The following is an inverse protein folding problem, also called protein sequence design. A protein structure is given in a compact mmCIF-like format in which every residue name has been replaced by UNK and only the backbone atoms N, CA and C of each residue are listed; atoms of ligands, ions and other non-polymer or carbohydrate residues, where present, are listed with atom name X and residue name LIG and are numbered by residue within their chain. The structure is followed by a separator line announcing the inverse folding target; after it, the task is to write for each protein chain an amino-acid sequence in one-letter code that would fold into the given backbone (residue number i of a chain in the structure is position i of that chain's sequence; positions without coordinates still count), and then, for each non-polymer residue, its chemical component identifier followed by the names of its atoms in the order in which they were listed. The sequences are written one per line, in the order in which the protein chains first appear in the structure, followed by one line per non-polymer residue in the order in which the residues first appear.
data_IF_532789434040
#
_entry.id   IF_532789434040
#
_cell.length_a   1.000
_cell.length_b   1.000
_cell.length_c   1.000
_cell.angle_alpha   90.00
_cell.angle_beta   90.00
_cell.angle_gamma   90.00
#
_symmetry.space_group_name_H-M   'P 1'
#
loop_
_entity.id
_entity.type
_entity.pdbx_description
1 polymer ?
#
# COMPACT_ATOMS: atom_id res chain seq x y z
N UNK A 1 21.42 -42.17 5.25
CA UNK A 1 21.88 -41.35 4.54
C UNK A 1 21.37 -40.23 5.63
N UNK A 2 21.93 -38.96 5.41
CA UNK A 2 21.47 -37.86 6.16
C UNK A 2 20.18 -37.45 5.04
N UNK A 3 19.14 -36.78 5.89
CA UNK A 3 18.31 -35.91 5.60
C UNK A 3 18.89 -34.84 5.15
N UNK A 4 18.88 -33.96 3.61
CA UNK A 4 18.76 -32.68 3.85
C UNK A 4 17.46 -31.64 3.74
N UNK A 5 18.12 -30.94 4.38
CA UNK A 5 16.38 -29.89 4.43
C UNK A 5 16.18 -29.17 2.90
N UNK A 6 15.24 -29.46 2.56
CA UNK A 6 14.52 -28.93 1.52
C UNK A 6 14.01 -27.46 1.81
N UNK A 7 14.89 -25.90 1.05
CA UNK A 7 14.13 -25.14 1.41
C UNK A 7 12.59 -24.93 0.95
N UNK A 8 11.65 -24.73 1.67
CA UNK A 8 10.67 -25.04 1.56
C UNK A 8 9.62 -23.37 2.51
N UNK A 9 8.60 -22.98 1.91
CA UNK A 9 7.97 -21.67 2.17
C UNK A 9 6.49 -22.20 2.10
N UNK A 10 6.02 -21.75 3.10
CA UNK A 10 4.27 -21.70 3.22
C UNK A 10 3.79 -20.04 3.12
N UNK A 11 3.44 -19.84 2.14
CA UNK A 11 2.91 -18.88 0.97
C UNK A 11 1.28 -18.64 1.92
N UNK A 12 1.26 -17.54 2.54
CA UNK A 12 -0.35 -16.57 3.64
C UNK A 12 -1.10 -16.07 2.80
N UNK A 13 -1.87 -16.21 3.27
CA UNK A 13 -2.97 -14.54 3.04
C UNK A 13 -2.60 -13.79 4.04
N UNK A 14 -2.35 -12.95 3.45
CA UNK A 14 -2.85 -11.51 4.66
C UNK A 14 -3.86 -10.83 4.07
N UNK A 15 -4.49 -10.98 3.38
CA UNK A 15 -6.02 -10.46 3.08
C UNK A 15 -7.21 -11.36 3.53
N UNK A 16 -8.55 -10.99 4.20
CA UNK A 16 -9.31 -11.59 4.50
C UNK A 16 -10.52 -12.10 3.30
N UNK A 17 -10.80 -13.14 3.72
CA UNK A 17 -12.05 -13.43 2.30
C UNK A 17 -12.11 -14.54 1.45
N UNK A 18 -13.06 -14.52 0.53
CA UNK A 18 -13.35 -16.12 -0.38
C UNK A 18 -12.06 -16.08 -1.43
N UNK A 19 -11.96 -17.37 -1.44
CA UNK A 19 -10.66 -17.27 -2.33
C UNK A 19 -11.44 -17.33 -3.88
N UNK A 20 -11.13 -16.53 -4.84
CA UNK A 20 -12.20 -17.03 -6.24
C UNK A 20 -11.43 -17.51 -7.22
N UNK A 21 -10.28 -18.11 -7.24
CA UNK A 21 -9.58 -18.62 -8.15
C UNK A 21 -8.48 -19.03 -7.39
N UNK A 22 -7.72 -19.92 -8.24
CA UNK A 22 -6.56 -21.01 -8.33
C UNK A 22 -5.74 -21.36 -9.18
N UNK A 23 -4.63 -20.80 -9.03
CA UNK A 23 -4.29 -21.09 -10.47
C UNK A 23 -3.19 -22.04 -10.38
N UNK A 24 -2.77 -22.48 -8.98
CA UNK A 24 -2.00 -23.94 -9.27
C UNK A 24 -2.47 -25.08 -8.90
N UNK A 25 -1.69 -26.12 -9.21
CA UNK A 25 -2.01 -27.50 -8.75
C UNK A 25 -1.16 -27.87 -7.67
N UNK A 26 -1.29 -28.85 -7.15
CA UNK A 26 -0.07 -30.08 -6.57
C UNK A 26 0.69 -30.35 -7.51
N UNK A 27 2.39 -30.33 -7.39
CA UNK A 27 3.09 -31.10 -8.20
C UNK A 27 3.22 -29.85 -9.19
N UNK A 28 2.77 -29.00 -9.24
CA UNK A 28 2.96 -27.65 -10.58
C UNK A 28 4.14 -27.00 -10.10
N UNK A 29 5.18 -27.17 -10.73
CA UNK A 29 6.10 -26.19 -11.12
C UNK A 29 5.69 -24.87 -11.33
N UNK A 30 6.52 -23.88 -10.29
CA UNK A 30 6.14 -22.35 -10.37
C UNK A 30 7.15 -21.20 -10.14
N UNK A 31 7.25 -20.28 -10.72
CA UNK A 31 8.23 -19.30 -10.72
C UNK A 31 7.86 -18.18 -9.81
N UNK A 32 8.79 -17.69 -9.19
CA UNK A 32 8.72 -16.39 -8.23
C UNK A 32 7.52 -15.12 -9.15
N UNK A 33 6.84 -14.69 -8.53
CA UNK A 33 6.06 -13.48 -9.00
C UNK A 33 4.68 -14.17 -9.87
N UNK A 34 4.68 -15.96 -10.16
CA UNK A 34 3.67 -15.89 -11.27
C UNK A 34 2.20 -16.42 -9.67
N UNK A 35 1.00 -16.30 -9.95
CA UNK A 35 -0.29 -16.14 -9.89
C UNK A 35 -0.26 -17.24 -9.19
N UNK A 36 -1.14 -17.49 -7.64
CA UNK A 36 -0.67 -18.79 -6.99
C UNK A 36 -2.45 -18.62 -6.51
N UNK A 37 -3.21 -17.42 -6.28
CA UNK A 37 -4.44 -17.21 -5.87
C UNK A 37 -5.18 -16.10 -5.78
N UNK A 38 -6.27 -15.97 -6.32
CA UNK A 38 -6.97 -14.62 -6.10
C UNK A 38 -7.81 -14.22 -4.75
N UNK A 39 -7.69 -13.64 -3.94
CA UNK A 39 -9.05 -13.90 -3.14
C UNK A 39 -9.79 -12.36 -3.09
N UNK A 40 -11.01 -12.62 -2.94
CA UNK A 40 -12.44 -11.52 -3.84
C UNK A 40 -11.96 -9.90 -2.95
N UNK A 41 -11.32 -9.42 -3.45
CA UNK A 41 -11.16 -7.85 -3.37
C UNK A 41 -12.00 -6.45 -3.57
N UNK A 42 -13.14 -7.37 -3.48
CA UNK A 42 -14.22 -5.78 -3.58
C UNK A 42 -14.38 -4.85 -2.59
N UNK A 43 -14.20 -5.63 -1.04
CA UNK A 43 -13.82 -4.68 -0.27
C UNK A 43 -12.78 -3.71 0.09
N UNK A 44 -11.76 -4.37 -0.32
CA UNK A 44 -10.36 -3.76 -0.28
C UNK A 44 -10.86 -2.15 -1.75
N UNK A 45 -11.05 -2.85 -3.06
CA UNK A 45 -11.05 -1.97 -3.54
C UNK A 45 -12.28 -0.96 -3.40
N UNK A 46 -13.11 -0.86 -2.87
CA UNK A 46 -14.12 -0.10 -2.25
C UNK A 46 -13.30 1.05 -1.36
N UNK A 47 -12.72 0.64 -0.31
CA UNK A 47 -11.83 1.01 0.36
C UNK A 47 -10.60 1.91 -0.01
N UNK A 48 -10.01 1.69 -0.77
CA UNK A 48 -8.84 2.16 -2.00
C UNK A 48 -9.85 3.21 -2.49
N UNK A 49 -10.76 3.12 -3.24
CA UNK A 49 -11.64 4.55 -3.84
C UNK A 49 -12.02 5.25 -3.08
N UNK A 50 -13.01 5.23 -2.02
CA UNK A 50 -13.02 6.07 -0.97
C UNK A 50 -12.00 6.96 -0.54
N UNK A 51 -10.46 6.08 -0.38
CA UNK A 51 -9.07 7.07 0.52
C UNK A 51 -9.23 8.14 -0.95
N UNK A 52 -8.78 7.49 -2.14
CA UNK A 52 -8.83 7.88 -3.32
C UNK A 52 -9.53 9.53 -3.58
N UNK A 53 -10.40 9.35 -3.15
CA UNK A 53 -11.68 10.74 -3.37
C UNK A 53 -11.63 11.31 -2.13
N UNK A 54 -11.21 10.93 -0.57
CA UNK A 54 -10.69 11.61 0.28
C UNK A 54 -9.67 12.64 0.16
N UNK A 55 -8.35 11.70 -1.32
CA UNK A 55 -7.52 12.94 -1.26
C UNK A 55 -7.89 13.68 -2.09
N UNK A 56 -8.61 13.82 -3.17
CA UNK A 56 -8.79 14.35 -4.61
C UNK A 56 -9.78 16.24 -3.69
N UNK A 57 -10.69 15.35 -2.76
CA UNK A 57 -11.24 16.80 -1.51
C UNK A 57 -10.45 17.30 -1.35
N UNK A 58 -9.16 16.62 -0.66
CA UNK A 58 -7.88 17.26 0.29
C UNK A 58 -7.16 18.14 -1.18
N UNK A 59 -7.51 17.53 -2.07
CA UNK A 59 -6.57 18.32 -3.16
C UNK A 59 -7.01 19.55 -3.08
N UNK A 60 -8.56 19.72 -3.48
CA UNK A 60 -9.28 20.59 -3.93
C UNK A 60 -9.10 21.73 -2.51
N UNK A 61 -9.53 21.54 -1.71
CA UNK A 61 -9.04 22.59 -0.24
C UNK A 61 -8.21 23.14 -0.52
N UNK A 62 -6.87 22.06 -0.86
CA UNK A 62 -5.50 22.90 -1.25
C UNK A 62 -5.34 24.32 -1.91
N UNK A 63 -5.86 23.97 -3.13
CA UNK A 63 -6.00 25.00 -4.19
C UNK A 63 -6.51 26.20 -3.77
N UNK A 64 -7.88 25.84 -3.16
CA UNK A 64 -8.36 27.17 -2.57
C UNK A 64 -7.67 27.87 -1.21
N UNK A 65 -7.04 27.25 -0.53
CA UNK A 65 -6.30 27.57 0.72
C UNK A 65 -5.10 28.59 -0.17
N UNK A 66 -4.51 27.71 -0.83
CA UNK A 66 -3.32 28.60 -1.40
C UNK A 66 -3.60 29.71 -2.29
N UNK A 67 -4.98 29.55 -3.32
CA UNK A 67 -5.89 31.10 -3.70
C UNK A 67 -5.83 32.30 -2.44
N UNK A 68 -6.42 32.00 -1.06
CA UNK A 68 -6.40 32.64 -0.21
C UNK A 68 -5.35 33.06 0.61
N UNK A 69 -4.29 32.49 0.38
CA UNK A 69 -2.96 32.97 0.65
C UNK A 69 -2.47 33.88 -0.47
N UNK A 70 -2.00 33.60 -1.53
CA UNK A 70 -1.77 34.13 -2.55
C UNK A 70 -2.50 35.50 -2.88
N UNK A 71 -3.84 35.97 -2.77
CA UNK A 71 -4.24 37.20 -2.41
C UNK A 71 -4.26 37.61 -1.19
N UNK A 72 -4.52 37.10 0.79
CA UNK A 72 -3.29 37.72 1.68
C UNK A 72 -1.88 38.08 1.51
N UNK A 73 -1.24 37.46 0.68
CA UNK A 73 0.23 37.91 0.77
C UNK A 73 0.74 39.80 -0.17
N UNK A 74 -0.55 39.43 -1.41
CA UNK A 74 -0.28 40.46 -2.15
C UNK A 74 -0.71 40.85 -1.57
N UNK A 75 -2.01 41.43 -0.96
CA UNK A 75 -2.42 42.34 0.18
C UNK A 75 -1.47 43.21 1.10
N UNK A 76 -0.60 42.20 2.02
CA UNK A 76 0.30 42.16 3.17
C UNK A 76 1.23 43.16 2.08
N UNK A 77 1.72 42.20 0.94
CA UNK A 77 2.77 42.98 0.22
C UNK A 77 2.42 44.65 0.17
N UNK A 78 1.61 44.95 -0.43
CA UNK A 78 0.74 46.01 -0.98
C UNK A 78 0.73 47.48 0.16
N UNK A 79 -0.08 46.97 0.98
CA UNK A 79 0.18 47.65 2.51
C UNK A 79 1.39 48.18 3.19
N UNK A 80 2.36 47.39 3.28
CA UNK A 80 3.50 47.21 3.79
C UNK A 80 4.51 48.17 2.55
N UNK A 81 4.10 48.47 1.20
CA UNK A 81 4.91 49.25 0.44
C UNK A 81 4.09 50.39 0.90
N UNK A 82 2.64 50.64 0.87
CA UNK A 82 1.67 51.98 1.13
C UNK A 82 2.52 52.92 2.39
N UNK A 83 2.40 52.31 3.44
CA UNK A 83 3.16 52.52 4.93
C UNK A 83 4.56 53.00 4.91
N UNK A 84 5.63 52.41 3.93
CA UNK A 84 6.54 52.79 3.84
C UNK A 84 6.50 54.18 3.20
N UNK A 85 5.83 54.44 2.44
CA UNK A 85 5.30 55.75 1.76
C UNK A 85 4.51 56.66 2.68
N UNK A 86 4.01 56.71 3.57
CA UNK A 86 3.19 56.76 5.16
C UNK A 86 1.77 57.03 4.20
N UNK A 87 1.25 56.24 3.70
CA UNK A 87 -0.19 56.27 2.58
C UNK A 87 -0.96 54.78 3.39
N UNK A 88 -0.74 54.51 4.65
CA UNK A 88 -1.67 53.49 5.56
C UNK A 88 -1.14 53.42 6.73
N UNK A 89 -2.10 52.95 7.56
CA UNK A 89 -2.11 53.25 8.84
C UNK A 89 -1.05 51.96 9.37
N UNK A 90 -0.40 51.39 10.47
CA UNK A 90 0.40 50.42 11.28
C UNK A 90 -0.62 49.47 10.92
N UNK A 91 -2.11 49.72 11.52
CA UNK A 91 -3.45 48.96 12.40
C UNK A 91 -3.58 47.91 10.62
N UNK A 92 -3.46 48.91 9.25
CA UNK A 92 -3.79 48.16 7.79
C UNK A 92 -2.98 46.77 8.19
N UNK A 93 -1.48 47.46 8.39
CA UNK A 93 -0.49 46.67 7.78
C UNK A 93 -0.67 45.21 8.45
N UNK A 94 -0.51 45.51 9.75
CA UNK A 94 -1.08 44.17 11.16
C UNK A 94 -2.13 43.13 10.76
N UNK A 95 -3.17 44.35 10.49
CA UNK A 95 -4.58 43.30 10.20
C UNK A 95 -4.28 42.12 8.45
N UNK A 96 -3.20 43.04 7.91
CA UNK A 96 -3.09 42.31 6.35
C UNK A 96 -2.16 40.86 6.78
N UNK A 97 -1.24 41.54 8.22
CA UNK A 97 -0.15 40.31 8.40
C UNK A 97 -0.54 39.15 9.22
N UNK A 98 -1.85 39.87 9.99
CA UNK A 98 -2.57 38.63 10.52
C UNK A 98 -3.41 37.47 9.80
N UNK A 99 -3.81 38.23 8.74
CA UNK A 99 -4.68 37.31 7.71
C UNK A 99 -3.88 36.34 6.95
N UNK A 100 -2.33 37.16 6.38
CA UNK A 100 -1.77 36.01 5.60
C UNK A 100 -1.31 34.72 6.42
N UNK A 101 -0.78 35.32 7.90
CA UNK A 101 -0.42 34.10 8.66
C UNK A 101 -1.25 32.81 9.48
N UNK A 102 -2.67 34.05 9.08
CA UNK A 102 -3.81 32.73 9.46
C UNK A 102 -4.25 31.82 8.32
N UNK A 103 -3.76 32.36 6.71
CA UNK A 103 -4.33 32.10 5.70
C UNK A 103 -2.86 30.81 4.98
N UNK A 104 -1.78 31.16 5.82
CA UNK A 104 -0.50 30.50 5.65
C UNK A 104 -0.71 28.68 6.60
N UNK A 105 -1.04 29.24 7.95
CA UNK A 105 -1.16 28.58 8.76
C UNK A 105 -2.62 27.27 8.18
N UNK A 106 -3.82 27.57 7.68
CA UNK A 106 -4.82 26.97 6.91
C UNK A 106 -4.32 26.02 5.85
N UNK A 107 -3.59 26.22 5.12
CA UNK A 107 -2.82 26.25 3.88
C UNK A 107 -1.86 24.69 4.25
N UNK A 108 -1.02 24.93 5.12
CA UNK A 108 -0.23 24.06 5.68
C UNK A 108 -0.83 22.70 6.16
N UNK A 109 -2.21 23.12 7.18
CA UNK A 109 -2.58 22.39 7.49
C UNK A 109 -4.15 21.35 6.91
N UNK A 110 -4.10 22.37 5.60
CA UNK A 110 -4.27 21.20 4.49
C UNK A 110 -2.92 20.03 3.77
N UNK A 111 -2.43 20.76 3.27
CA UNK A 111 -0.78 20.53 2.90
C UNK A 111 -0.67 19.06 4.26
N UNK A 112 -1.04 19.25 5.40
CA UNK A 112 -0.75 17.82 6.40
C UNK A 112 -1.97 16.80 6.11
N UNK A 113 -3.14 17.30 6.01
CA UNK A 113 -3.85 16.81 5.34
C UNK A 113 -4.18 15.66 4.39
N UNK A 114 -3.59 16.38 2.82
CA UNK A 114 -2.76 15.43 1.78
C UNK A 114 -2.08 14.25 1.96
N UNK A 115 -1.19 14.86 3.32
CA UNK A 115 -0.28 13.71 3.23
C UNK A 115 -0.55 12.62 3.98
N UNK A 116 -1.33 12.74 4.92
CA UNK A 116 -1.55 11.62 5.80
C UNK A 116 -2.89 10.70 4.71
N UNK A 117 -3.81 11.70 4.02
CA UNK A 117 -4.05 10.88 3.26
C UNK A 117 -3.85 10.00 1.91
N UNK A 118 -2.55 10.45 1.74
CA UNK A 118 -1.67 9.75 0.30
C UNK A 118 -1.09 8.47 1.26
N UNK A 119 -0.95 8.48 2.51
CA UNK A 119 -0.47 7.38 3.41
C UNK A 119 -1.87 6.31 3.11
N UNK A 120 -2.81 6.87 3.54
CA UNK A 120 -3.99 5.73 3.79
C UNK A 120 -4.38 5.37 2.39
N UNK A 121 -4.21 6.11 1.00
CA UNK A 121 -4.06 5.62 0.18
C UNK A 121 -3.23 4.68 -0.54
N UNK A 122 -2.38 4.66 0.14
CA UNK A 122 -0.67 3.89 -0.17
C UNK A 122 -1.11 2.40 0.56
N UNK A 123 -1.77 2.69 1.94
CA UNK A 123 -1.73 1.26 2.73
C UNK A 123 -3.52 1.08 1.96
N UNK A 124 -4.22 1.71 1.58
CA UNK A 124 -5.46 0.85 0.98
C UNK A 124 -4.73 0.11 -0.37
N UNK A 125 -3.86 0.71 -1.20
CA UNK A 125 -3.25 -0.03 -2.02
C UNK A 125 -2.48 -1.14 -2.01
N UNK A 126 -1.90 -1.40 -0.90
CA UNK A 126 -1.14 -2.53 -0.54
C UNK A 126 -2.29 -3.54 -0.09
N UNK A 127 -3.43 -3.22 0.65
CA UNK A 127 -4.66 -4.02 1.06
C UNK A 127 -4.74 -4.76 -0.09
N UNK A 128 -5.43 -4.01 -1.16
CA UNK A 128 -5.59 -4.90 -2.40
C UNK A 128 -4.73 -5.31 -3.05
N UNK A 129 -3.82 -5.11 -2.92
CA UNK A 129 -1.87 -6.05 -3.10
C UNK A 129 -2.28 -7.43 -2.43
N UNK A 130 -2.55 -7.44 -1.54
CA UNK A 130 -2.56 -8.80 -0.60
C UNK A 130 -4.07 -10.04 -1.37
N UNK A 131 -4.94 -9.29 -1.61
CA UNK A 131 -5.91 -9.97 -2.45
C UNK A 131 -5.06 -10.97 -3.65
N UNK A 132 -4.06 -10.46 -4.25
CA UNK A 132 -3.28 -11.46 -5.32
C UNK A 132 -2.20 -12.13 -4.72
N UNK A 133 -2.33 -13.63 -4.58
CA UNK A 133 -1.14 -14.20 -4.06
C UNK A 133 -0.19 -14.41 -5.56
N UNK A 134 1.12 -14.19 -4.85
CA UNK A 134 1.90 -14.68 -5.74
C UNK A 134 2.80 -15.27 -5.63
N UNK A 135 3.96 -16.36 -6.18
CA UNK A 135 4.98 -16.95 -5.41
C UNK A 135 6.02 -16.22 -4.81
N UNK A 136 6.44 -16.50 -4.25
CA UNK A 136 7.92 -15.73 -3.39
C UNK A 136 9.03 -16.30 -3.89
N UNK A 137 8.96 -17.46 -4.30
CA UNK A 137 10.02 -17.96 -4.92
C UNK A 137 9.72 -18.87 -5.87
N UNK A 138 10.73 -19.30 -7.33
CA UNK A 138 11.09 -20.60 -7.75
C UNK A 138 10.97 -21.99 -7.15
N UNK A 139 9.95 -22.96 -7.36
CA UNK A 139 9.59 -24.37 -6.74
C UNK A 139 8.53 -25.14 -7.62
N UNK A 140 8.34 -25.98 -6.57
CA UNK A 140 7.59 -26.92 -6.82
C UNK A 140 6.16 -26.45 -5.37
N UNK A 141 5.14 -26.70 -6.32
CA UNK A 141 3.85 -26.94 -5.21
C UNK A 141 3.74 -28.02 -4.67
N UNK A 142 3.67 -28.33 -3.50
CA UNK A 142 3.92 -29.34 -2.27
C UNK A 142 2.28 -30.35 -2.02
N UNK A 143 2.05 -29.04 -1.58
CA UNK A 143 0.15 -28.65 -0.60
C UNK A 143 -0.42 -27.39 -1.06
N UNK A 144 -1.54 -27.80 -1.14
CA UNK A 144 -2.47 -26.74 -1.27
C UNK A 144 -3.95 -27.12 -0.59
N UNK A 145 -3.55 -26.69 0.69
CA UNK A 145 -4.72 -27.06 1.43
C UNK A 145 -5.91 -26.47 1.59
N UNK A 146 -5.96 -25.76 0.61
CA UNK A 146 -7.35 -24.21 0.35
C UNK A 146 -8.15 -25.03 -0.77
N UNK A 147 -9.18 -24.59 -1.07
CA UNK A 147 -10.42 -24.75 -2.54
C UNK A 147 -10.66 -23.69 -2.82
N UNK A 148 -11.26 -23.86 -3.82
CA UNK A 148 -11.47 -22.42 -3.98
C UNK A 148 -12.90 -21.99 -4.17
N UNK A 149 -13.38 -21.02 -3.46
CA UNK A 149 -15.02 -20.91 -2.88
C UNK A 149 -14.80 -20.82 -1.40
N UNK A 150 -13.23 -21.33 -1.11
CA UNK A 150 -13.36 -21.11 0.18
C UNK A 150 -12.86 -19.70 1.25
N UNK A 151 -13.79 -19.41 2.06
CA UNK A 151 -13.03 -18.55 2.88
C UNK A 151 -12.06 -18.27 3.60
N UNK A 152 -11.13 -17.43 3.37
CA UNK A 152 -9.96 -17.63 4.59
C UNK A 152 -9.81 -16.37 5.46
N UNK A 153 -9.42 -16.28 7.08
CA UNK A 153 -9.43 -15.53 7.70
C UNK A 153 -7.84 -15.25 8.49
N UNK A 154 -7.30 -14.34 7.74
CA UNK A 154 -6.28 -13.69 8.22
C UNK A 154 -5.76 -12.76 9.53
N UNK A 155 -7.02 -12.28 10.15
CA UNK A 155 -7.16 -11.62 10.99
C UNK A 155 -6.23 -12.24 12.14
N UNK A 156 -5.90 -13.17 12.99
CA UNK A 156 -5.83 -13.75 13.85
C UNK A 156 -4.24 -14.92 13.51
N UNK A 157 -4.48 -15.35 12.71
CA UNK A 157 -3.05 -16.58 12.02
C UNK A 157 -3.33 -16.03 10.72
N UNK A 158 -2.25 -16.28 9.84
CA UNK A 158 -1.93 -15.99 8.20
C UNK A 158 -2.08 -17.80 7.87
N UNK A 159 -3.54 -17.43 7.04
CA UNK A 159 -3.81 -19.21 6.78
C UNK A 159 -2.54 -19.07 5.86
N UNK A 160 -2.05 -20.79 5.46
CA UNK A 160 -1.48 -21.26 4.70
C UNK A 160 -2.33 -21.25 2.92
N UNK A 161 -2.02 -21.01 2.02
CA UNK A 161 -2.63 -20.96 0.53
C UNK A 161 -2.10 -22.12 -0.34
N UNK A 162 -0.94 -22.39 0.06
CA UNK A 162 0.00 -22.84 -0.46
C UNK A 162 1.57 -23.09 0.04
N UNK A 163 2.01 -24.63 0.07
CA UNK A 163 3.66 -24.59 0.42
C UNK A 163 4.11 -25.08 -1.10
N UNK A 164 5.40 -23.96 -1.13
CA UNK A 164 6.63 -24.23 -2.09
C UNK A 164 7.63 -25.18 -1.77
N UNK A 165 8.09 -25.99 -2.44
CA UNK A 165 9.73 -26.79 -1.79
C UNK A 165 10.98 -26.21 -3.26
N UNK A 166 11.94 -25.90 -3.18
CA UNK A 166 12.91 -25.70 -4.20
C UNK A 166 13.28 -27.15 -4.08
N UNK A 167 12.76 -28.46 -4.68
CA UNK A 167 13.28 -29.35 -4.81
C UNK A 167 14.39 -29.58 -5.71
N UNK A 168 15.19 -28.63 -5.99
CA UNK A 168 16.56 -28.78 -6.96
C UNK A 168 17.71 -29.04 -6.39
N UNK A 169 17.66 -29.10 -5.29
CA UNK A 169 19.05 -29.49 -4.40
C UNK A 169 18.70 -30.62 -4.12
N UNK A 170 17.28 -31.61 -4.29
CA UNK A 170 17.58 -32.85 -3.67
C UNK A 170 18.03 -33.65 -5.04
N UNK A 171 18.14 -33.17 -5.84
CA UNK A 171 19.03 -33.61 -7.16
C UNK A 171 20.17 -34.31 -6.92
N UNK A 172 20.91 -33.50 -6.37
CA UNK A 172 22.37 -33.65 -5.81
C UNK A 172 22.91 -34.88 -5.17
N UNK A 173 21.53 -35.93 -4.97
CA UNK A 173 21.62 -36.77 -3.57
C UNK A 173 21.60 -38.05 -4.56
N UNK A 174 22.90 -38.52 -5.72
CA UNK A 174 22.37 -39.76 -6.11
C UNK A 174 22.90 -40.89 -4.89
N UNK A 175 22.53 -41.12 -4.60
CA UNK A 175 23.14 -42.29 -4.15
C UNK A 175 23.89 -43.20 -4.52
N UNK A 176 24.35 -43.29 -3.76
CA UNK A 176 24.64 -44.14 -4.19
C UNK A 176 25.17 -44.77 -3.67
N UNK A 177 24.50 -45.34 -3.80
CA UNK A 177 25.27 -46.24 -3.72
C UNK A 177 25.86 -46.63 -3.16
N UNK A 178 25.09 -46.95 -3.22
CA UNK A 178 25.16 -47.82 -2.14
C UNK A 178 25.66 -48.71 -2.84
N UNK A 179 25.75 -48.64 -2.90
CA UNK A 179 25.93 -49.86 -3.00
C UNK A 179 26.61 -49.88 -2.50
N UNK A 180 26.65 -50.46 -2.86
CA UNK A 180 27.42 -50.52 -2.84
C UNK A 180 27.58 -51.46 -2.46
N UNK A 181 27.32 -51.75 -2.88
CA UNK A 181 28.02 -52.22 -1.97
C UNK A 181 27.93 -52.92 -2.24
#
# INVERSE_FOLDING_TARGET
GSVESVNEVDVGAQASGKITKLYVKLGQEIKKGEMIADIDSTTQINTLNTKKAALVSYQAQLKAKKTAYDVALSSYNRLSKLYTQKATSLDSVNTAKSTLDNAKAEMEAIEANIKQAEIEVNTAETNVGYTKITAPMDGTVISVPVSEGQTVNANQTTPTIVTIADLSKMKIKPEISEGDI
#
